data_IF_355795734340
#
_entry.id   IF_355795734340
#
_cell.length_a   1.000
_cell.length_b   1.000
_cell.length_c   1.000
_cell.angle_alpha   90.00
_cell.angle_beta   90.00
_cell.angle_gamma   90.00
#
_symmetry.space_group_name_H-M   'P 1'
#
loop_
_entity.id
_entity.type
_entity.pdbx_description
1 polymer ?
#
# COMPACT_ATOMS: atom_id res chain seq x y z
N UNK A 1 27.41 -27.35 -17.80
CA UNK A 1 26.59 -28.32 -18.50
C UNK A 1 26.11 -28.18 -19.72
N UNK A 2 26.64 -28.28 -21.04
CA UNK A 2 26.11 -27.54 -22.37
C UNK A 2 25.33 -28.46 -22.93
N UNK A 3 24.37 -27.75 -23.00
CA UNK A 3 23.22 -28.70 -23.74
C UNK A 3 22.66 -28.84 -25.82
N UNK A 4 23.72 -27.66 -26.15
CA UNK A 4 23.87 -27.68 -27.90
C UNK A 4 25.12 -26.93 -27.92
N UNK A 5 25.59 -27.41 -29.24
CA UNK A 5 26.68 -26.33 -29.87
C UNK A 5 26.04 -26.14 -31.00
N UNK A 6 25.88 -25.06 -31.02
CA UNK A 6 25.08 -24.36 -32.46
C UNK A 6 26.66 -23.61 -32.90
N UNK A 7 27.25 -24.22 -33.67
CA UNK A 7 28.25 -23.39 -34.61
C UNK A 7 29.39 -22.94 -33.42
N UNK A 8 29.40 -21.58 -33.15
CA UNK A 8 30.35 -20.84 -32.47
C UNK A 8 29.47 -20.53 -31.62
N UNK A 9 28.23 -20.55 -31.06
CA UNK A 9 27.00 -20.47 -30.20
C UNK A 9 26.81 -21.98 -29.08
N UNK A 10 27.82 -21.67 -27.90
CA UNK A 10 27.60 -22.72 -26.65
C UNK A 10 26.29 -22.26 -25.62
N UNK A 11 25.59 -23.09 -26.10
CA UNK A 11 24.25 -22.85 -25.07
C UNK A 11 24.29 -23.61 -23.90
N UNK A 12 24.43 -23.33 -22.88
CA UNK A 12 24.66 -23.53 -21.49
C UNK A 12 23.27 -23.22 -21.11
N UNK A 13 23.35 -24.56 -19.93
CA UNK A 13 21.94 -24.44 -18.83
C UNK A 13 21.72 -23.22 -18.06
N UNK A 14 22.82 -22.45 -18.12
CA UNK A 14 22.42 -20.87 -17.28
C UNK A 14 21.93 -20.06 -18.55
N UNK A 15 22.24 -19.67 -19.64
CA UNK A 15 21.73 -19.01 -20.53
C UNK A 15 20.42 -19.43 -20.90
N UNK A 16 20.36 -20.62 -20.74
CA UNK A 16 18.55 -20.38 -20.32
C UNK A 16 17.35 -20.99 -19.26
N UNK A 17 18.01 -20.32 -18.18
CA UNK A 17 17.64 -19.44 -16.65
C UNK A 17 17.74 -18.63 -16.79
N UNK A 18 18.51 -17.83 -17.89
CA UNK A 18 18.67 -16.39 -18.00
C UNK A 18 17.52 -15.94 -18.83
N UNK A 19 17.72 -16.67 -19.92
CA UNK A 19 16.38 -16.40 -20.76
C UNK A 19 15.27 -16.54 -20.13
N UNK A 20 14.56 -17.24 -19.20
CA UNK A 20 13.61 -17.62 -18.73
C UNK A 20 13.03 -16.00 -17.93
N UNK A 21 14.14 -16.04 -17.09
CA UNK A 21 14.30 -15.21 -15.75
C UNK A 21 13.95 -13.63 -16.36
N UNK A 22 15.04 -13.34 -17.51
CA UNK A 22 14.16 -12.05 -18.54
C UNK A 22 13.26 -11.63 -18.77
N UNK A 23 12.66 -13.09 -19.29
CA UNK A 23 11.50 -12.93 -20.55
C UNK A 23 10.53 -12.87 -18.66
N UNK A 24 10.07 -13.98 -17.66
CA UNK A 24 9.30 -13.30 -16.64
C UNK A 24 9.68 -12.11 -15.95
N UNK A 25 11.07 -11.32 -15.99
CA UNK A 25 10.75 -10.12 -15.37
C UNK A 25 10.18 -8.66 -16.49
N UNK A 26 10.85 -9.29 -17.88
CA UNK A 26 9.49 -8.57 -18.69
C UNK A 26 8.12 -8.43 -18.65
N UNK A 27 7.55 -9.67 -18.61
CA UNK A 27 6.13 -10.01 -18.51
C UNK A 27 5.64 -9.45 -16.96
N UNK A 28 5.95 -9.47 -16.03
CA UNK A 28 5.59 -8.78 -14.86
C UNK A 28 5.29 -7.25 -15.28
N UNK A 29 6.84 -6.62 -15.53
CA UNK A 29 6.76 -5.24 -16.41
C UNK A 29 5.97 -5.20 -16.88
N UNK A 30 5.97 -5.81 -17.74
CA UNK A 30 4.68 -4.83 -18.85
C UNK A 30 3.20 -5.46 -18.33
N UNK A 31 2.87 -6.48 -17.39
CA UNK A 31 1.69 -6.29 -16.45
C UNK A 31 1.28 -4.95 -15.69
N UNK A 32 3.00 -4.74 -14.73
CA UNK A 32 2.64 -3.47 -14.25
C UNK A 32 2.37 -2.10 -14.77
N UNK A 33 2.60 -2.13 -16.46
CA UNK A 33 2.51 -1.27 -16.82
C UNK A 33 1.30 -0.92 -17.93
N UNK A 34 0.54 -1.71 -17.86
CA UNK A 34 -0.51 -2.30 -18.63
C UNK A 34 -1.60 -1.34 -18.02
N UNK A 35 -1.98 -0.40 -19.07
CA UNK A 35 -3.23 0.22 -17.96
C UNK A 35 -2.91 1.71 -17.84
N UNK A 36 -1.80 1.98 -17.43
CA UNK A 36 -0.94 3.05 -16.38
C UNK A 36 -0.77 4.41 -17.51
N UNK A 37 -0.77 5.27 -17.38
CA UNK A 37 -0.08 6.75 -17.89
C UNK A 37 0.98 6.24 -18.13
N UNK A 38 1.88 5.60 -17.18
CA UNK A 38 3.55 5.45 -16.97
C UNK A 38 3.23 4.80 -18.54
N UNK A 39 2.62 3.56 -18.78
CA UNK A 39 3.08 2.86 -20.08
C UNK A 39 2.69 3.36 -21.22
N UNK A 40 1.89 4.59 -21.33
CA UNK A 40 1.51 5.24 -22.48
C UNK A 40 2.68 6.37 -22.41
N UNK A 41 3.80 6.54 -21.43
CA UNK A 41 4.96 7.30 -21.75
C UNK A 41 5.92 6.63 -22.06
N UNK A 42 6.27 5.25 -21.58
CA UNK A 42 7.10 3.96 -21.96
C UNK A 42 7.41 3.89 -23.52
N UNK A 43 5.92 3.82 -24.27
CA UNK A 43 6.05 4.20 -25.63
C UNK A 43 6.10 5.31 -26.39
N UNK A 44 5.87 6.40 -26.21
CA UNK A 44 6.77 7.27 -26.16
C UNK A 44 8.09 7.63 -26.47
N UNK A 45 8.81 6.49 -25.30
CA UNK A 45 10.05 6.69 -25.24
C UNK A 45 10.99 5.93 -26.09
N UNK A 46 10.64 4.54 -26.50
CA UNK A 46 10.52 3.59 -27.56
C UNK A 46 10.32 4.05 -28.67
N UNK A 47 9.28 5.63 -28.94
CA UNK A 47 9.52 5.33 -30.13
C UNK A 47 10.79 6.54 -30.60
N UNK A 48 11.26 7.54 -29.33
CA UNK A 48 11.97 8.64 -30.17
C UNK A 48 13.32 7.63 -29.65
N UNK A 49 13.47 6.68 -29.13
CA UNK A 49 14.91 5.77 -29.56
C UNK A 49 15.05 5.39 -30.68
N UNK A 50 13.81 4.71 -30.83
CA UNK A 50 13.67 4.17 -32.88
C UNK A 50 14.25 4.94 -33.75
N UNK A 51 13.44 6.16 -33.51
CA UNK A 51 13.81 7.40 -34.04
C UNK A 51 15.31 7.84 -34.36
N UNK A 52 16.08 7.74 -33.16
CA UNK A 52 17.53 7.82 -32.93
C UNK A 52 18.12 7.17 -33.65
N UNK A 53 18.11 5.55 -33.48
CA UNK A 53 18.41 4.66 -34.64
C UNK A 53 18.45 4.74 -35.90
N UNK A 54 17.29 5.14 -36.73
CA UNK A 54 16.63 5.17 -37.91
C UNK A 54 17.24 6.43 -38.20
N UNK A 55 17.58 7.68 -37.72
CA UNK A 55 17.67 8.60 -38.23
C UNK A 55 19.72 8.56 -38.23
N UNK A 56 20.43 7.91 -37.30
CA UNK A 56 21.56 7.30 -37.39
C UNK A 56 22.26 6.57 -38.54
N UNK A 57 20.84 5.06 -38.72
CA UNK A 57 21.85 4.46 -39.64
C UNK A 57 21.24 5.33 -41.29
N UNK A 58 20.56 6.38 -41.36
CA UNK A 58 20.41 7.25 -43.00
C UNK A 58 21.04 8.50 -42.76
N UNK A 59 22.15 8.34 -41.67
CA UNK A 59 23.10 9.56 -42.08
C UNK A 59 22.44 10.89 -42.08
N UNK A 60 21.10 11.39 -41.57
CA UNK A 60 20.53 12.31 -41.24
C UNK A 60 21.10 13.15 -40.26
N UNK A 61 22.41 13.89 -40.62
CA UNK A 61 22.85 15.12 -39.42
C UNK A 61 21.92 16.33 -38.52
N UNK A 62 21.21 16.80 -39.24
CA UNK A 62 20.30 17.44 -38.81
C UNK A 62 19.45 16.91 -38.25
N UNK A 63 18.40 15.63 -38.14
CA UNK A 63 17.46 14.88 -37.50
C UNK A 63 18.31 14.43 -36.07
N UNK A 64 19.41 13.86 -36.22
CA UNK A 64 20.19 13.59 -35.02
C UNK A 64 20.78 14.43 -34.27
N UNK A 65 20.74 15.69 -34.53
CA UNK A 65 20.96 17.13 -33.61
C UNK A 65 19.81 17.11 -32.78
N UNK A 66 19.09 17.07 -33.46
CA UNK A 66 17.57 17.77 -32.94
C UNK A 66 17.26 16.86 -31.71
N UNK A 67 16.85 15.37 -31.99
CA UNK A 67 16.58 14.30 -31.23
C UNK A 67 17.68 14.12 -30.12
N UNK A 68 19.30 14.54 -30.17
CA UNK A 68 20.01 14.42 -29.16
C UNK A 68 19.85 15.61 -28.08
N UNK A 69 19.48 16.93 -28.93
CA UNK A 69 18.70 17.84 -27.84
C UNK A 69 17.62 17.23 -26.84
N UNK A 70 16.51 16.84 -27.51
CA UNK A 70 15.68 16.14 -27.18
C UNK A 70 15.69 15.45 -26.07
N UNK A 71 16.65 13.96 -26.28
CA UNK A 71 17.05 13.26 -24.90
C UNK A 71 17.58 13.70 -24.39
N UNK A 72 18.48 14.63 -23.88
CA UNK A 72 19.05 15.21 -22.65
C UNK A 72 18.43 16.01 -21.87
N UNK A 73 16.94 16.88 -22.15
CA UNK A 73 16.26 17.04 -21.56
C UNK A 73 14.74 16.33 -21.31
N UNK A 74 14.41 15.00 -22.39
CA UNK A 74 14.06 13.87 -21.93
C UNK A 74 14.31 13.05 -20.52
N UNK A 75 15.41 13.00 -20.53
CA UNK A 75 15.78 11.81 -19.28
C UNK A 75 15.39 13.04 -18.14
N UNK A 76 15.80 14.24 -17.92
CA UNK A 76 15.35 14.89 -16.69
C UNK A 76 13.63 14.94 -16.63
N UNK A 77 12.87 15.20 -17.75
CA UNK A 77 11.34 14.92 -17.72
C UNK A 77 10.93 13.65 -17.22
N UNK A 78 11.77 12.50 -17.52
CA UNK A 78 11.33 10.99 -17.34
C UNK A 78 11.34 11.04 -15.95
N UNK A 79 12.73 11.24 -15.11
CA UNK A 79 13.11 11.15 -13.81
C UNK A 79 11.55 11.83 -12.68
N UNK A 80 11.53 13.23 -13.37
CA UNK A 80 10.00 14.10 -13.04
C UNK A 80 8.52 13.34 -13.21
N UNK A 81 8.19 12.49 -14.07
CA UNK A 81 6.94 12.49 -14.32
C UNK A 81 6.74 10.90 -13.86
N UNK A 82 8.31 10.42 -13.63
CA UNK A 82 8.23 8.72 -12.93
C UNK A 82 8.19 8.42 -11.64
N UNK A 83 8.81 9.99 -10.82
CA UNK A 83 8.61 10.11 -9.46
C UNK A 83 7.78 9.34 -9.07
N UNK A 84 6.19 9.75 -8.71
CA UNK A 84 5.35 8.91 -8.51
C UNK A 84 5.10 7.10 -8.03
N UNK A 85 5.95 6.98 -9.55
CA UNK A 85 5.75 5.43 -9.84
C UNK A 85 7.34 4.45 -9.43
N UNK A 86 8.23 5.40 -9.45
CA UNK A 86 9.51 5.25 -8.36
C UNK A 86 8.79 5.07 -7.07
N UNK A 87 8.52 5.81 -6.50
CA UNK A 87 8.06 5.96 -4.98
C UNK A 87 7.39 4.61 -4.52
N UNK A 88 6.01 4.12 -5.67
CA UNK A 88 5.23 2.99 -5.32
C UNK A 88 6.25 1.73 -5.21
N UNK A 89 7.07 1.68 -6.33
CA UNK A 89 8.00 0.98 -6.20
C UNK A 89 9.05 0.11 -5.48
N UNK A 90 9.46 1.21 -4.99
CA UNK A 90 10.67 1.82 -3.67
C UNK A 90 10.02 0.96 -2.15
N UNK A 91 8.46 1.24 -1.98
CA UNK A 91 7.42 1.15 -0.94
C UNK A 91 7.10 -0.25 -1.45
N UNK A 92 6.95 -0.96 -2.80
CA UNK A 92 6.63 -2.22 -2.93
C UNK A 92 7.77 -3.00 -2.54
N UNK A 93 8.98 -2.88 -3.21
CA UNK A 93 9.89 -3.32 -2.58
C UNK A 93 10.53 -3.80 -1.19
N UNK A 94 10.38 -2.30 -0.03
CA UNK A 94 10.28 -2.17 0.67
C UNK A 94 9.81 -2.80 1.76
N UNK A 95 8.36 -3.23 1.24
CA UNK A 95 6.76 -4.26 1.89
C UNK A 95 7.25 -5.43 1.65
N UNK A 96 8.31 -5.99 0.79
CA UNK A 96 8.77 -7.80 1.09
C UNK A 96 8.97 -8.00 2.34
N UNK A 97 8.45 -9.45 2.25
CA UNK A 97 8.21 -10.13 4.03
C UNK A 97 9.20 -10.74 4.68
N UNK A 98 10.73 -10.42 4.07
CA UNK A 98 11.56 -10.60 4.89
C UNK A 98 12.03 -9.42 5.68
N UNK A 99 12.02 -8.37 5.61
CA UNK A 99 12.12 -6.95 6.38
C UNK A 99 11.10 -7.36 7.77
N UNK A 100 9.68 -7.88 7.38
CA UNK A 100 8.74 -8.09 8.55
C UNK A 100 8.97 -9.24 9.72
N UNK A 101 10.13 -9.81 9.32
CA UNK A 101 10.26 -11.25 9.97
C UNK A 101 11.09 -10.49 11.09
N UNK A 102 11.76 -9.49 11.18
CA UNK A 102 12.64 -8.73 11.67
C UNK A 102 11.89 -7.53 13.53
N UNK A 103 10.79 -7.82 12.74
CA UNK A 103 10.07 -6.57 13.52
C UNK A 103 8.86 -7.31 13.99
N UNK A 104 8.39 -7.83 15.15
CA UNK A 104 7.08 -8.65 15.99
C UNK A 104 6.43 -7.64 16.02
N UNK A 105 5.08 -6.91 15.20
CA UNK A 105 4.11 -6.12 15.26
C UNK A 105 3.07 -6.65 15.46
N UNK A 106 2.40 -6.16 16.55
CA UNK A 106 1.22 -6.84 17.25
C UNK A 106 1.47 -7.65 18.53
N UNK A 107 1.18 -7.96 19.76
CA UNK A 107 0.84 -8.63 20.89
C UNK A 107 -0.85 -8.88 20.72
N UNK A 108 -1.40 -10.24 21.12
CA UNK A 108 -1.94 -10.66 20.99
C UNK A 108 -3.37 -9.99 22.12
N UNK A 109 -2.43 -9.58 22.75
CA UNK A 109 -3.04 -8.41 23.69
C UNK A 109 -3.76 -7.20 22.84
N UNK A 110 -2.64 -6.80 21.76
CA UNK A 110 -3.19 -5.47 21.26
C UNK A 110 -4.60 -6.28 20.48
N UNK A 111 -4.71 -7.29 20.05
CA UNK A 111 -5.48 -7.65 19.24
C UNK A 111 -7.10 -8.09 20.17
N UNK A 112 -6.85 -8.60 21.41
CA UNK A 112 -7.89 -8.58 22.31
C UNK A 112 -8.54 -7.14 22.82
N UNK A 113 -7.68 -6.68 23.14
CA UNK A 113 -8.32 -5.30 23.44
C UNK A 113 -9.18 -4.43 22.31
N UNK A 114 -8.39 -4.53 20.79
CA UNK A 114 -9.21 -3.74 20.06
C UNK A 114 -10.35 -4.70 19.32
N UNK A 115 -10.77 -6.05 19.24
CA UNK A 115 -12.19 -7.08 19.15
C UNK A 115 -12.91 -6.46 20.38
N UNK A 116 -12.53 -6.51 21.61
CA UNK A 116 -13.67 -6.09 22.77
C UNK A 116 -13.66 -4.88 22.87
N UNK A 117 -13.45 -3.71 22.26
CA UNK A 117 -13.37 -2.29 22.10
C UNK A 117 -14.72 -2.34 21.27
N UNK A 118 -14.20 -3.29 19.70
CA UNK A 118 -15.05 -3.48 18.53
C UNK A 118 -16.66 -3.58 18.82
N UNK A 119 -16.34 -5.07 19.75
CA UNK A 119 -18.09 -5.03 20.40
C UNK A 119 -18.72 -4.45 21.04
N UNK A 120 -18.01 -3.61 22.26
CA UNK A 120 -18.84 -2.85 22.85
C UNK A 120 -18.76 -1.18 22.00
N UNK A 121 -18.28 -0.96 21.36
CA UNK A 121 -18.75 0.15 20.48
C UNK A 121 -20.17 -0.26 19.36
N UNK A 122 -20.00 -1.57 18.93
CA UNK A 122 -21.09 -2.20 18.30
C UNK A 122 -22.65 -2.34 19.43
N UNK A 123 -22.15 -2.93 20.72
CA UNK A 123 -23.52 -2.71 21.73
C UNK A 123 -24.48 -1.26 21.73
N UNK A 124 -23.25 -0.12 22.07
CA UNK A 124 -23.30 1.13 22.38
C UNK A 124 -23.99 1.95 20.66
N UNK A 125 -23.55 1.50 19.99
CA UNK A 125 -23.75 2.11 18.58
C UNK A 125 -23.10 3.38 18.79
N UNK A 126 -21.44 3.43 19.04
CA UNK A 126 -20.76 4.17 19.03
C UNK A 126 -20.06 4.32 17.76
N UNK A 127 -19.39 5.22 17.01
CA UNK A 127 -18.60 5.35 15.95
C UNK A 127 -17.12 5.07 16.42
N UNK A 128 -16.41 4.56 15.64
CA UNK A 128 -15.03 4.09 16.13
C UNK A 128 -14.10 3.59 14.89
N UNK A 129 -12.96 4.53 14.63
CA UNK A 129 -11.84 3.95 13.41
C UNK A 129 -10.30 3.68 14.03
N UNK A 130 -10.69 2.69 14.10
CA UNK A 130 -8.67 2.20 14.46
C UNK A 130 -7.38 2.00 13.50
N UNK A 131 -7.01 2.99 13.47
CA UNK A 131 -5.78 2.18 12.10
C UNK A 131 -4.38 1.56 13.41
N UNK A 132 -4.37 0.25 13.37
CA UNK A 132 -2.84 -0.12 13.35
C UNK A 132 -1.97 -0.14 12.24
N UNK A 133 -0.68 0.32 12.47
CA UNK A 133 0.36 1.09 12.19
C UNK A 133 0.78 -0.45 12.09
N UNK A 134 1.38 -0.70 10.64
CA UNK A 134 2.51 -1.64 10.05
C UNK A 134 3.83 -0.99 9.75
N UNK A 135 4.16 -1.40 8.66
CA UNK A 135 5.63 -0.55 8.47
C UNK A 135 5.43 0.70 7.47
N UNK A 136 4.61 0.97 6.91
CA UNK A 136 4.69 2.24 7.07
C UNK A 136 4.52 3.65 7.66
N UNK A 137 5.05 4.21 7.50
CA UNK A 137 4.87 5.36 8.46
C UNK A 137 4.11 6.44 8.48
N UNK A 138 2.66 6.63 9.71
CA UNK A 138 2.16 7.93 9.40
C UNK A 138 2.07 9.00 10.11
N UNK A 139 3.72 9.46 10.27
CA UNK A 139 4.54 10.35 10.92
C UNK A 139 3.30 11.48 10.97
N UNK A 140 3.06 12.32 9.91
CA UNK A 140 2.23 13.19 9.42
C UNK A 140 1.23 13.35 10.06
N UNK A 141 0.32 12.46 9.54
CA UNK A 141 -1.17 11.81 10.92
C UNK A 141 -0.86 11.84 12.08
N UNK A 142 -0.13 11.43 12.43
CA UNK A 142 0.22 11.21 13.70
C UNK A 142 0.52 12.73 14.59
N UNK A 143 1.39 13.60 13.70
CA UNK A 143 1.49 14.93 13.98
C UNK A 143 0.24 15.36 14.30
N UNK A 144 -0.56 15.86 13.17
CA UNK A 144 -1.91 16.48 13.08
C UNK A 144 -2.77 15.81 14.05
N UNK A 145 -2.97 14.99 15.06
CA UNK A 145 -3.76 14.03 15.99
C UNK A 145 -3.26 14.61 17.58
N UNK A 146 -3.60 13.84 18.33
CA UNK A 146 -3.28 14.61 19.35
C UNK A 146 -2.91 13.05 20.27
N UNK A 147 -1.43 13.55 20.85
CA UNK A 147 -0.32 12.72 20.90
C UNK A 147 -0.95 11.74 22.38
N UNK A 148 -1.20 10.29 22.75
CA UNK A 148 -1.07 10.01 24.02
C UNK A 148 -0.37 9.03 24.40
N UNK A 149 0.42 8.39 23.76
CA UNK A 149 1.45 7.31 23.98
C UNK A 149 1.44 6.29 25.28
N UNK A 150 -0.10 5.93 24.59
CA UNK A 150 -0.57 4.60 26.29
C UNK A 150 -0.57 3.42 26.21
N UNK A 151 -0.72 2.62 27.08
CA UNK A 151 -0.80 1.29 26.44
C UNK A 151 -2.44 1.41 25.66
N UNK A 152 -2.66 0.03 25.07
CA UNK A 152 -4.04 -0.23 24.63
C UNK A 152 -4.58 -1.23 25.53
N UNK A 153 -5.64 -0.09 25.69
CA UNK A 153 -6.34 -1.54 26.93
C UNK A 153 -8.30 -0.79 26.18
N UNK A 154 -9.12 -1.95 25.85
CA UNK A 154 -10.02 -1.54 25.57
C UNK A 154 -11.10 -1.06 26.56
N UNK A 155 -10.79 -0.27 27.52
CA UNK A 155 -11.58 0.46 28.67
C UNK A 155 -11.05 2.29 28.18
N UNK A 156 -9.84 2.13 27.73
CA UNK A 156 -9.07 3.31 27.27
C UNK A 156 -9.70 3.49 25.82
N UNK A 157 -9.85 2.67 25.20
CA UNK A 157 -10.24 2.97 23.48
C UNK A 157 -11.77 3.02 23.50
N UNK A 158 -12.56 2.57 24.52
CA UNK A 158 -14.23 3.08 24.30
C UNK A 158 -14.10 3.95 25.19
N UNK A 159 -13.21 4.79 25.83
CA UNK A 159 -13.28 6.13 26.05
C UNK A 159 -13.10 7.33 25.43
N UNK A 160 -11.86 7.07 24.45
CA UNK A 160 -11.57 7.60 23.89
C UNK A 160 -13.08 8.08 22.25
N UNK A 161 -13.30 6.70 22.24
CA UNK A 161 -14.78 6.24 21.53
C UNK A 161 -16.20 7.26 21.68
N UNK A 162 -16.35 7.67 23.24
CA UNK A 162 -17.36 7.64 23.58
C UNK A 162 -17.84 9.07 23.04
N UNK A 163 -19.19 9.18 22.28
CA UNK A 163 -19.63 10.67 21.64
C UNK A 163 -19.53 12.18 22.67
N UNK A 164 -19.38 11.87 24.03
CA UNK A 164 -18.87 12.87 24.45
C UNK A 164 -17.41 13.55 25.24
N UNK A 165 -16.73 12.68 24.48
CA UNK A 165 -15.18 13.01 24.59
C UNK A 165 -14.75 13.74 23.62
N UNK A 166 -13.54 14.66 23.86
CA UNK A 166 -12.99 15.39 22.68
C UNK A 166 -12.46 14.73 21.49
N UNK A 167 -11.55 13.60 22.02
CA UNK A 167 -11.09 12.77 21.40
C UNK A 167 -11.73 11.54 20.20
N UNK A 168 -13.00 11.56 20.26
CA UNK A 168 -13.75 10.52 19.25
C UNK A 168 -13.54 10.47 18.47
N UNK A 169 -13.72 12.35 17.80
CA UNK A 169 -13.88 12.50 16.70
C UNK A 169 -12.52 12.27 15.61
N UNK A 170 -12.46 11.40 14.37
CA UNK A 170 -11.22 11.00 13.89
C UNK A 170 -10.93 9.80 13.91
N UNK A 171 -9.81 9.08 13.28
CA UNK A 171 -8.93 7.69 13.80
C UNK A 171 -7.91 8.17 15.04
N UNK A 172 -8.21 6.71 15.52
CA UNK A 172 -6.90 6.53 16.41
C UNK A 172 -5.80 5.66 15.58
N UNK A 173 -4.54 5.39 16.17
CA UNK A 173 -3.18 5.23 15.78
C UNK A 173 -2.62 4.56 16.86
N UNK A 174 -2.27 2.75 16.63
CA UNK A 174 -1.78 1.99 17.39
C UNK A 174 -0.40 1.25 16.72
N UNK A 175 0.68 1.50 17.02
CA UNK A 175 1.96 1.37 16.64
C UNK A 175 2.84 0.40 17.93
N UNK A 176 3.03 -0.58 16.91
CA UNK A 176 3.72 -2.03 18.23
C UNK A 176 3.26 -1.67 20.03
N UNK A 177 1.59 -2.35 19.69
CA UNK A 177 1.46 -1.91 20.88
C UNK A 177 1.22 -0.59 21.73
N UNK A 178 1.44 0.04 21.43
CA UNK A 178 1.56 1.31 21.60
C UNK A 178 -0.16 2.39 20.88
N UNK A 179 -0.88 3.05 21.91
CA UNK A 179 -1.75 3.79 21.59
C UNK A 179 -1.18 5.68 21.35
N UNK A 180 -0.37 5.54 19.56
CA UNK A 180 0.56 6.69 19.68
C UNK A 180 -0.56 7.37 19.78
N UNK A 181 -1.50 8.10 18.81
CA UNK A 181 -2.50 8.98 18.77
C UNK A 181 -4.36 8.79 18.59
N UNK A 182 -4.96 10.13 18.87
CA UNK A 182 -5.90 9.63 18.65
C UNK A 182 -6.37 10.90 17.49
N UNK A 183 -7.78 11.24 17.09
CA UNK A 183 -8.30 12.31 16.56
C UNK A 183 -7.60 12.73 15.36
N UNK A 184 -6.88 11.50 14.63
CA UNK A 184 -5.96 11.58 13.56
C UNK A 184 -7.12 11.92 12.25
N UNK A 185 -6.93 12.90 11.49
CA UNK A 185 -7.57 12.98 10.06
C UNK A 185 -7.09 12.23 9.33
N UNK A 186 -7.61 10.86 8.16
CA UNK A 186 -7.02 10.35 7.53
C UNK A 186 -7.34 10.67 6.19
N UNK A 187 -6.84 10.79 4.83
CA UNK A 187 -7.08 10.60 4.02
C UNK A 187 -8.86 9.99 3.19
N UNK A 188 -9.27 10.48 2.46
CA UNK A 188 -10.39 9.81 2.08
C UNK A 188 -10.52 9.11 0.98
N UNK A 189 -11.46 8.25 0.56
CA UNK A 189 -10.99 7.26 -0.88
C UNK A 189 -11.50 8.10 -1.95
N UNK A 190 -11.16 8.50 -2.89
CA UNK A 190 -11.99 9.20 -4.42
C UNK A 190 -12.35 8.00 -5.32
N UNK A 191 -13.09 7.02 -4.38
CA UNK A 191 -13.53 5.68 -5.50
C UNK A 191 -14.90 6.10 -5.30
N UNK A 192 -15.52 6.32 -6.94
CA UNK A 192 -16.79 6.33 -6.97
C UNK A 192 -17.83 5.20 -7.16
N UNK A 193 -17.21 4.15 -6.97
CA UNK A 193 -17.67 2.72 -6.85
C UNK A 193 -18.18 2.10 -5.29
N UNK A 194 -18.52 3.14 -4.66
CA UNK A 194 -19.07 2.94 -3.30
C UNK A 194 -19.71 2.68 -2.64
N UNK A 195 -20.34 1.70 -1.93
CA UNK A 195 -22.01 2.00 -1.46
C UNK A 195 -22.46 3.11 -1.04
N UNK A 196 -22.98 4.25 -1.22
CA UNK A 196 -23.27 5.58 -0.52
C UNK A 196 -23.76 5.47 0.84
N UNK A 197 -24.05 4.01 1.45
CA UNK A 197 -24.40 4.10 2.72
C UNK A 197 -23.19 3.95 3.55
N UNK A 198 -21.81 3.76 3.17
CA UNK A 198 -20.82 3.93 3.90
C UNK A 198 -20.35 5.18 4.31
N UNK A 199 -20.42 5.72 5.70
CA UNK A 199 -19.94 7.06 6.31
C UNK A 199 -18.48 7.29 5.90
N UNK A 200 -18.11 8.48 6.67
CA UNK A 200 -17.29 9.13 6.41
C UNK A 200 -16.38 8.76 7.21
N UNK A 201 -16.12 7.33 7.91
CA UNK A 201 -15.48 6.64 8.89
C UNK A 201 -15.05 5.26 8.22
N UNK A 202 -15.71 4.98 7.04
CA UNK A 202 -15.69 3.51 6.32
C UNK A 202 -14.54 4.23 4.73
N UNK A 203 -15.13 5.32 4.85
CA UNK A 203 -13.80 5.84 3.41
C UNK A 203 -13.02 6.61 3.93
N UNK A 204 -12.92 6.99 5.14
CA UNK A 204 -11.29 7.00 5.60
C UNK A 204 -10.42 5.93 6.19
N UNK A 205 -11.23 5.01 6.50
CA UNK A 205 -10.72 3.79 7.00
C UNK A 205 -10.23 2.97 5.20
N UNK A 206 -10.83 3.19 4.21
CA UNK A 206 -10.55 2.94 2.59
C UNK A 206 -9.69 4.05 2.43
N UNK A 207 -9.70 4.95 2.30
CA UNK A 207 -8.40 6.00 1.78
C UNK A 207 -6.69 6.00 2.27
N UNK A 208 -6.70 5.84 3.54
CA UNK A 208 -6.07 5.34 4.29
C UNK A 208 -4.66 3.44 4.11
N UNK A 209 -6.28 2.77 3.71
CA UNK A 209 -5.15 1.35 3.38
C UNK A 209 -5.35 1.67 1.37
N UNK A 210 -5.38 2.09 1.26
CA UNK A 210 -5.13 2.41 -0.07
C UNK A 210 -3.80 3.22 -0.57
N UNK A 211 -3.79 4.03 0.18
CA UNK A 211 -2.07 5.00 0.11
C UNK A 211 -1.06 4.12 1.39
N UNK A 212 -1.44 3.12 1.80
CA UNK A 212 -0.38 2.47 3.06
C UNK A 212 -0.95 1.00 3.40
N UNK A 213 0.15 0.52 4.07
CA UNK A 213 -0.14 -0.95 4.17
C UNK A 213 -1.01 -1.16 5.70
N UNK A 214 -1.38 -0.08 6.12
CA UNK A 214 -2.33 -0.63 7.70
C UNK A 214 -3.66 -1.22 7.40
N UNK A 215 -3.65 -1.41 8.88
CA UNK A 215 -4.96 -2.11 8.97
C UNK A 215 -6.19 -1.23 9.40
N UNK A 216 -7.14 -0.86 9.25
CA UNK A 216 -8.29 -0.29 9.30
C UNK A 216 -9.39 -1.08 10.11
N UNK A 217 -9.83 -0.59 11.24
CA UNK A 217 -10.78 -1.11 11.54
C UNK A 217 -11.84 -0.64 12.00
N UNK A 218 -12.89 -0.36 11.66
CA UNK A 218 -14.37 0.71 11.38
C UNK A 218 -15.62 -0.03 12.05
N UNK A 219 -15.91 1.03 13.17
CA UNK A 219 -17.10 0.65 13.52
C UNK A 219 -18.65 1.12 12.94
N UNK A 220 -19.56 1.10 12.82
CA UNK A 220 -20.53 1.96 12.26
C UNK A 220 -21.20 2.73 13.24
N UNK A 221 -21.48 4.19 13.52
CA UNK A 221 -22.41 4.57 14.25
C UNK A 221 -24.22 4.90 13.92
N UNK A 222 -24.39 4.22 12.86
CA UNK A 222 -25.27 3.99 11.80
C UNK A 222 -25.98 2.69 12.79
N UNK A 223 -25.01 1.60 11.90
CA UNK A 223 -25.61 0.19 11.51
C UNK A 223 -24.91 -0.61 12.65
N UNK A 224 -24.03 -0.01 13.81
CA UNK A 224 -23.09 -0.75 14.47
C UNK A 224 -22.42 -1.86 13.94
N UNK A 225 -22.28 -2.12 12.93
CA UNK A 225 -21.15 -2.91 11.83
C UNK A 225 -20.03 -2.73 12.22
N UNK A 226 -19.44 -3.91 12.33
CA UNK A 226 -17.55 -3.88 12.13
C UNK A 226 -17.17 -4.22 10.75
N UNK A 227 -16.23 -3.68 10.12
CA UNK A 227 -15.63 -3.65 8.99
C UNK A 227 -13.76 -3.22 9.00
N UNK A 228 -13.61 -4.08 8.12
CA UNK A 228 -11.92 -3.97 8.09
C UNK A 228 -11.34 -3.52 6.70
N UNK A 229 -10.32 -2.39 6.66
CA UNK A 229 -10.36 -2.32 5.66
C UNK A 229 -8.47 -2.14 5.20
N UNK A 230 -7.61 -3.07 4.18
CA UNK A 230 -6.98 -3.34 4.26
C UNK A 230 -6.50 -3.53 2.85
N UNK A 231 -5.18 -3.03 1.86
CA UNK A 231 -4.99 -2.80 0.79
C UNK A 231 -6.16 -2.26 -0.26
N UNK A 232 -6.57 -1.18 -0.21
CA UNK A 232 -7.93 -0.99 -0.28
C UNK A 232 -8.92 -1.28 -0.96
N UNK A 233 -8.83 -2.29 -0.03
CA UNK A 233 -10.37 -3.51 0.14
C UNK A 233 -10.85 -3.33 2.01
N UNK A 234 -12.29 -3.23 1.60
CA UNK A 234 -13.54 -2.82 2.72
C UNK A 234 -14.14 -4.27 2.84
N UNK A 235 -14.02 -5.42 3.65
CA UNK A 235 -14.63 -6.33 4.43
C UNK A 235 -15.77 -5.71 5.45
N UNK A 236 -17.31 -5.66 4.98
CA UNK A 236 -18.06 -5.24 5.80
C UNK A 236 -18.80 -6.80 6.46
N UNK A 237 -19.45 -6.20 7.45
CA UNK A 237 -20.34 -7.26 8.03
C UNK A 237 -19.59 -8.09 9.04
N UNK A 238 -17.93 -7.75 9.98
CA UNK A 238 -17.19 -8.73 10.64
C UNK A 238 -18.40 -9.32 12.34
N UNK A 239 -18.33 -10.25 12.48
CA UNK A 239 -18.52 -10.79 14.04
C UNK A 239 -16.87 -10.41 14.68
N UNK A 240 -17.07 -10.63 16.04
CA UNK A 240 -15.91 -10.57 16.72
C UNK A 240 -14.93 -11.43 16.28
N UNK A 241 -15.68 -12.74 16.14
CA UNK A 241 -14.23 -14.13 16.42
C UNK A 241 -13.78 -13.88 14.30
N UNK A 242 -14.53 -13.49 13.38
CA UNK A 242 -13.81 -13.16 12.52
C UNK A 242 -12.73 -11.94 12.46
N UNK A 243 -13.56 -10.40 13.01
CA UNK A 243 -11.97 -9.67 13.22
C UNK A 243 -10.98 -10.25 13.84
N UNK A 244 -11.27 -10.89 15.00
CA UNK A 244 -9.74 -11.60 15.49
C UNK A 244 -9.19 -12.50 15.25
N UNK A 245 -9.71 -13.24 14.03
CA UNK A 245 -9.24 -14.54 13.00
C UNK A 245 -8.41 -13.49 12.36
N UNK A 246 -9.12 -12.50 11.51
CA UNK A 246 -8.32 -11.11 10.49
C UNK A 246 -7.01 -10.84 11.12
N UNK A 247 -7.04 -9.83 11.84
CA UNK A 247 -6.19 -9.73 12.74
C UNK A 247 -5.33 -10.26 12.98
N UNK A 248 -4.96 -11.44 13.76
CA UNK A 248 -4.35 -12.55 13.92
C UNK A 248 -3.87 -12.83 12.49
N UNK A 249 -4.46 -13.14 11.81
CA UNK A 249 -4.03 -13.38 10.06
C UNK A 249 -3.15 -12.14 9.45
N UNK A 250 -3.50 -11.35 9.48
CA UNK A 250 -2.44 -10.08 8.83
C UNK A 250 -1.49 -9.78 9.82
N UNK A 251 -1.69 -9.63 10.98
CA UNK A 251 -0.88 -8.91 12.22
C UNK A 251 0.31 -10.10 12.56
N UNK A 252 0.23 -11.40 12.74
CA UNK A 252 1.07 -12.42 13.17
C UNK A 252 1.37 -13.59 12.04
N UNK A 253 1.04 -13.48 10.51
CA UNK A 253 1.39 -14.37 9.31
C UNK A 253 2.84 -13.87 9.13
N UNK A 254 3.42 -14.10 9.73
CA UNK A 254 5.01 -14.32 9.04
C UNK A 254 5.59 -15.28 9.94
N UNK A 255 5.00 -16.45 10.39
CA UNK A 255 5.22 -17.15 11.71
C UNK A 255 4.94 -18.68 11.53
N UNK A 256 4.24 -19.10 10.27
CA UNK A 256 3.78 -20.25 9.68
C UNK A 256 3.83 -20.31 8.00
N UNK A 257 4.67 -20.98 7.44
CA UNK A 257 4.53 -22.10 7.03
C UNK A 257 5.96 -21.64 5.86
#
# INVERSE_FOLDING_TARGET
MTLIKLGFLTITLVDVIDIILVTWLFIQLYHYFKGTRAGHMLVGLVIILISSFVFRAFGMRGMIWIVDQIQTVWVVAFVILFQPELRRLLIFVGRTRFIRRLFKVGTSRTIDAVSETCVELQRRKWGGLIVLQRDTGLKSIKEAGTPLKSEVTASLLVSIFNPQSPLHDGAIIIQNDILEAAQCILPLTDSEQLDPSLGARHRAALGISEETDVIAVVVSEETGKIAIAMDGILEPNLDEFALRRKLNEHLFVGSGE
#
